data_IF_416184858418
#
_entry.id   IF_416184858418
#
_cell.length_a   1.000
_cell.length_b   1.000
_cell.length_c   1.000
_cell.angle_alpha   90.00
_cell.angle_beta   90.00
_cell.angle_gamma   90.00
#
_symmetry.space_group_name_H-M   'P 1'
#
loop_
_entity.id
_entity.type
_entity.pdbx_description
1 polymer ?
#
# COMPACT_ATOMS: atom_id res chain seq x y z
N UNK A 1 -27.64 -27.84 -31.77
CA UNK A 1 -27.77 -26.61 -30.23
C UNK A 1 -27.67 -27.47 -29.02
N UNK A 2 -26.66 -27.52 -28.31
CA UNK A 2 -26.82 -27.72 -26.67
C UNK A 2 -27.30 -26.67 -26.06
N UNK A 3 -28.33 -27.30 -25.04
CA UNK A 3 -29.12 -26.68 -24.17
C UNK A 3 -28.19 -25.82 -23.13
N UNK A 4 -28.07 -24.17 -22.87
CA UNK A 4 -27.24 -23.86 -22.10
C UNK A 4 -27.81 -24.10 -20.45
N UNK A 5 -27.27 -24.67 -20.04
CA UNK A 5 -27.25 -25.05 -18.29
C UNK A 5 -27.89 -23.86 -17.63
N UNK A 6 -28.22 -23.86 -16.82
CA UNK A 6 -28.84 -22.77 -15.63
C UNK A 6 -27.76 -22.67 -14.83
N UNK A 7 -27.42 -21.23 -14.53
CA UNK A 7 -26.60 -21.03 -13.29
C UNK A 7 -26.36 -21.77 -12.16
N UNK A 8 -27.27 -22.42 -11.58
CA UNK A 8 -26.72 -23.13 -10.57
C UNK A 8 -26.18 -24.52 -11.13
N UNK A 9 -27.27 -24.90 -11.98
CA UNK A 9 -25.96 -26.79 -12.68
C UNK A 9 -24.75 -25.95 -13.22
N UNK A 10 -24.42 -25.12 -13.88
CA UNK A 10 -22.84 -24.55 -13.71
C UNK A 10 -22.11 -24.85 -12.90
N UNK A 11 -22.59 -24.01 -11.69
CA UNK A 11 -21.94 -23.82 -10.45
C UNK A 11 -21.53 -24.82 -10.05
N UNK A 12 -22.56 -25.93 -9.96
CA UNK A 12 -22.37 -27.11 -9.25
C UNK A 12 -21.30 -27.90 -9.56
N UNK A 13 -21.17 -27.75 -11.67
CA UNK A 13 -20.04 -28.91 -12.23
C UNK A 13 -18.73 -28.04 -11.55
N UNK A 14 -18.69 -27.03 -11.80
CA UNK A 14 -17.71 -26.19 -11.52
C UNK A 14 -17.03 -26.77 -10.25
N UNK A 15 -18.05 -27.10 -8.85
CA UNK A 15 -17.57 -27.43 -7.28
C UNK A 15 -17.02 -28.64 -7.71
N UNK A 16 -17.75 -29.68 -8.35
CA UNK A 16 -17.57 -31.03 -8.36
C UNK A 16 -15.98 -31.20 -9.22
N UNK A 17 -15.61 -30.71 -9.83
CA UNK A 17 -14.56 -30.99 -11.34
C UNK A 17 -13.26 -30.59 -10.14
N UNK A 18 -12.70 -31.14 -9.87
CA UNK A 18 -11.03 -31.36 -9.02
C UNK A 18 -10.13 -30.71 -9.42
N UNK A 19 -10.07 -30.27 -10.74
CA UNK A 19 -9.66 -29.60 -11.33
C UNK A 19 -9.38 -28.24 -10.82
N UNK A 20 -10.89 -27.72 -10.52
CA UNK A 20 -11.54 -25.95 -10.45
C UNK A 20 -11.12 -25.92 -8.43
N UNK A 21 -10.80 -26.84 -8.09
CA UNK A 21 -10.85 -26.98 -6.26
C UNK A 21 -9.68 -25.53 -6.42
N UNK A 22 -8.61 -25.58 -7.09
CA UNK A 22 -7.88 -24.46 -7.07
C UNK A 22 -8.48 -23.27 -6.92
N UNK A 23 -9.01 -22.73 -8.26
CA UNK A 23 -9.52 -21.40 -8.28
C UNK A 23 -10.63 -20.92 -7.49
N UNK A 24 -11.46 -21.76 -7.14
CA UNK A 24 -12.33 -21.59 -6.21
C UNK A 24 -11.83 -21.11 -4.61
N UNK A 25 -10.85 -22.48 -4.31
CA UNK A 25 -10.01 -21.75 -3.24
C UNK A 25 -8.99 -20.67 -2.86
N UNK A 26 -8.79 -20.10 -4.65
CA UNK A 26 -7.95 -19.30 -4.87
C UNK A 26 -9.06 -17.80 -4.69
N UNK A 27 -10.14 -17.81 -5.27
CA UNK A 27 -11.46 -17.11 -4.96
C UNK A 27 -12.05 -16.66 -3.76
N UNK A 28 -11.70 -17.66 -2.97
CA UNK A 28 -12.51 -17.69 -1.43
C UNK A 28 -11.58 -17.15 -0.34
N UNK A 29 -10.21 -17.77 -0.02
CA UNK A 29 -9.25 -18.12 0.90
C UNK A 29 -8.70 -16.51 0.67
N UNK A 30 -8.63 -15.45 -0.01
CA UNK A 30 -8.08 -14.08 0.53
C UNK A 30 -9.27 -13.18 1.51
N UNK A 31 -10.66 -13.62 1.17
CA UNK A 31 -11.64 -12.72 2.16
C UNK A 31 -12.20 -13.81 3.02
N UNK A 32 -11.98 -14.75 3.11
CA UNK A 32 -11.71 -15.86 4.70
C UNK A 32 -10.59 -15.11 5.70
N UNK A 33 -10.02 -14.71 5.02
CA UNK A 33 -8.06 -14.17 5.68
C UNK A 33 -8.63 -12.85 5.69
N UNK A 34 -9.56 -12.12 5.64
CA UNK A 34 -9.72 -10.36 5.97
C UNK A 34 -9.90 -10.40 7.25
N UNK A 35 -10.64 -11.07 8.26
CA UNK A 35 -10.41 -10.99 9.79
C UNK A 35 -9.11 -11.05 10.44
N UNK A 36 -8.28 -12.04 10.24
CA UNK A 36 -7.23 -12.22 10.79
C UNK A 36 -5.89 -11.35 10.22
N UNK A 37 -5.75 -10.18 8.82
CA UNK A 37 -5.01 -9.93 8.25
C UNK A 37 -4.19 -8.93 8.98
N UNK A 38 -4.88 -8.24 10.02
CA UNK A 38 -4.79 -7.05 10.85
C UNK A 38 -3.65 -7.90 11.93
N UNK A 39 -4.05 -8.65 12.57
CA UNK A 39 -3.45 -10.11 13.72
C UNK A 39 -1.99 -10.35 13.20
N UNK A 40 -1.51 -10.79 11.92
CA UNK A 40 -0.29 -10.74 11.46
C UNK A 40 0.34 -10.07 11.20
N UNK A 41 -0.03 -8.47 11.09
CA UNK A 41 0.52 -7.14 10.65
C UNK A 41 0.68 -7.09 9.09
N UNK A 42 -0.70 -7.96 8.56
CA UNK A 42 -1.63 -7.08 7.40
C UNK A 42 -2.19 -6.37 7.02
N UNK A 43 -2.09 -5.51 5.93
CA UNK A 43 -3.10 -4.56 5.40
C UNK A 43 -3.91 -5.15 4.77
N UNK A 44 -5.37 -5.28 4.94
CA UNK A 44 -7.10 -5.70 4.43
C UNK A 44 -6.39 -5.84 3.40
N UNK A 45 -6.28 -4.70 2.33
CA UNK A 45 -5.97 -4.33 0.76
C UNK A 45 -5.17 -5.30 0.19
N UNK A 46 -4.41 -6.05 1.10
CA UNK A 46 -3.34 -6.78 0.20
C UNK A 46 -3.97 -8.46 -0.02
N UNK A 47 -4.85 -8.58 0.98
CA UNK A 47 -5.87 -9.68 0.84
C UNK A 47 -6.96 -9.47 -0.74
N UNK A 48 -7.23 -8.51 -0.80
CA UNK A 48 -8.30 -8.74 -2.09
C UNK A 48 -8.36 -7.75 -3.13
N UNK A 49 -7.06 -6.72 -3.01
CA UNK A 49 -6.41 -6.39 -4.06
C UNK A 49 -6.24 -7.33 -5.19
N UNK A 50 -5.82 -6.61 -6.38
CA UNK A 50 -5.34 -7.22 -7.51
C UNK A 50 -5.45 -9.00 -8.18
N UNK A 51 -4.86 -10.05 -7.20
CA UNK A 51 -4.70 -11.16 -7.23
C UNK A 51 -6.42 -11.87 -7.15
N UNK A 52 -7.09 -11.32 -6.18
CA UNK A 52 -8.48 -12.28 -6.17
C UNK A 52 -9.23 -12.00 -7.63
N UNK A 53 -9.00 -11.15 -8.59
CA UNK A 53 -9.89 -10.37 -9.70
C UNK A 53 -9.61 -11.69 -10.22
N UNK A 54 -8.46 -12.16 -10.94
CA UNK A 54 -8.13 -13.10 -11.70
C UNK A 54 -9.07 -14.54 -11.86
N UNK A 55 -9.26 -15.26 -10.44
CA UNK A 55 -9.96 -16.25 -10.48
C UNK A 55 -11.23 -16.00 -9.92
N UNK A 56 -11.88 -14.91 -9.84
CA UNK A 56 -13.18 -14.23 -10.13
C UNK A 56 -13.09 -14.29 -10.90
N UNK A 57 -12.70 -13.28 -12.09
CA UNK A 57 -12.98 -13.22 -13.35
C UNK A 57 -13.11 -14.42 -14.63
N UNK A 58 -12.20 -15.45 -14.05
CA UNK A 58 -12.65 -17.25 -14.47
C UNK A 58 -13.77 -18.07 -14.09
N UNK A 59 -14.06 -17.82 -12.78
CA UNK A 59 -15.58 -18.33 -12.56
C UNK A 59 -16.60 -17.24 -13.70
N UNK A 60 -16.25 -16.00 -13.43
CA UNK A 60 -17.52 -14.91 -14.21
C UNK A 60 -17.13 -15.41 -15.47
N UNK A 61 -16.29 -15.88 -16.10
CA UNK A 61 -16.34 -15.90 -17.81
C UNK A 61 -16.67 -17.32 -17.64
N UNK A 62 -16.66 -19.09 -16.94
CA UNK A 62 -16.94 -19.79 -17.43
C UNK A 62 -18.09 -20.13 -17.00
N UNK A 63 -18.75 -20.00 -16.08
CA UNK A 63 -20.45 -19.50 -15.34
C UNK A 63 -21.75 -18.19 -16.12
N UNK A 64 -21.11 -17.39 -15.79
CA UNK A 64 -21.85 -15.90 -15.90
C UNK A 64 -21.84 -15.67 -17.12
N UNK A 65 -20.70 -15.56 -17.72
CA UNK A 65 -20.59 -15.10 -19.79
C UNK A 65 -21.58 -15.84 -20.68
N UNK A 66 -21.71 -17.17 -20.35
CA UNK A 66 -22.03 -17.88 -21.58
C UNK A 66 -24.29 -17.71 -21.18
N UNK A 67 -24.30 -17.02 -19.77
CA UNK A 67 -25.74 -16.25 -19.54
C UNK A 67 -26.06 -15.49 -19.86
N UNK A 68 -25.14 -14.86 -20.91
CA UNK A 68 -25.41 -13.02 -21.32
C UNK A 68 -26.17 -13.00 -22.13
N UNK A 69 -26.13 -14.31 -23.00
CA UNK A 69 -27.34 -14.17 -24.17
C UNK A 69 -29.12 -13.87 -23.51
N UNK A 70 -28.89 -14.02 -21.76
CA UNK A 70 -30.54 -13.65 -21.56
C UNK A 70 -30.54 -12.09 -21.88
N UNK A 71 -31.50 -11.76 -22.02
CA UNK A 71 -32.27 -10.06 -21.89
C UNK A 71 -31.72 -9.88 -20.34
N UNK A 72 -32.04 -10.17 -19.82
CA UNK A 72 -32.08 -9.59 -18.13
C UNK A 72 -30.67 -10.15 -17.45
N UNK A 73 -29.45 -10.43 -18.49
CA UNK A 73 -28.41 -10.64 -18.06
C UNK A 73 -27.75 -9.27 -18.33
N UNK A 74 -27.60 -9.07 -19.62
CA UNK A 74 -27.42 -7.82 -20.55
C UNK A 74 -27.80 -6.69 -19.19
N UNK A 75 -28.93 -6.44 -19.27
CA UNK A 75 -29.68 -5.51 -18.18
C UNK A 75 -29.04 -5.24 -16.87
N UNK A 76 -28.56 -5.94 -16.29
CA UNK A 76 -28.11 -6.13 -14.94
C UNK A 76 -26.53 -5.95 -15.05
N UNK A 77 -26.04 -6.35 -16.54
CA UNK A 77 -24.49 -5.72 -16.78
C UNK A 77 -24.05 -4.16 -16.69
N UNK A 78 -25.75 -3.93 -17.90
CA UNK A 78 -25.52 -2.29 -18.45
C UNK A 78 -26.12 -1.57 -16.85
N UNK A 79 -26.82 -2.48 -15.70
CA UNK A 79 -26.95 -1.24 -14.68
C UNK A 79 -25.56 -1.53 -14.06
N UNK A 80 -24.84 -1.93 -13.79
CA UNK A 80 -23.48 -2.37 -12.79
C UNK A 80 -22.65 -1.53 -13.95
N UNK A 81 -22.70 -1.38 -14.90
CA UNK A 81 -21.91 -0.08 -15.81
C UNK A 81 -21.88 1.09 -15.35
N UNK A 82 -23.45 1.27 -15.50
CA UNK A 82 -23.89 2.72 -15.10
C UNK A 82 -23.40 2.69 -13.51
N UNK A 83 -23.92 1.96 -12.28
CA UNK A 83 -23.28 2.39 -11.89
C UNK A 83 -21.91 2.53 -11.09
N UNK A 84 -20.99 1.97 -11.71
CA UNK A 84 -19.73 2.25 -11.73
C UNK A 84 -18.99 3.71 -12.28
N UNK A 85 -20.04 3.67 -13.84
CA UNK A 85 -19.93 4.88 -14.54
C UNK A 85 -19.43 6.46 -12.99
N UNK A 86 -20.42 6.49 -12.73
CA UNK A 86 -20.54 7.81 -11.91
C UNK A 86 -19.06 7.72 -10.85
N UNK A 87 -18.25 6.68 -10.30
CA UNK A 87 -17.54 6.41 -9.59
C UNK A 87 -15.98 6.59 -10.27
N UNK A 88 -16.11 5.72 -11.28
CA UNK A 88 -14.85 5.80 -12.88
C UNK A 88 -14.64 7.58 -12.81
N UNK A 89 -16.03 8.43 -13.29
CA UNK A 89 -15.56 9.54 -13.84
C UNK A 89 -15.34 10.45 -12.37
N UNK A 90 -15.60 10.04 -11.06
CA UNK A 90 -15.15 11.06 -10.13
C UNK A 90 -14.06 10.62 -9.78
N UNK A 91 -12.92 9.41 -10.07
CA UNK A 91 -11.24 9.42 -10.26
C UNK A 91 -10.96 9.72 -10.97
N UNK A 92 -11.23 9.98 -11.85
CA UNK A 92 -10.67 10.59 -13.17
C UNK A 92 -10.49 12.00 -13.02
N UNK A 93 -11.32 13.00 -12.84
CA UNK A 93 -11.84 14.47 -11.96
C UNK A 93 -10.89 14.68 -10.98
N UNK A 94 -10.68 13.66 -9.77
CA UNK A 94 -9.80 14.23 -8.74
C UNK A 94 -8.67 13.68 -9.42
N UNK A 95 -8.06 12.70 -10.10
CA UNK A 95 -6.49 12.43 -10.08
C UNK A 95 -6.26 13.77 -11.08
N UNK A 96 -7.40 14.01 -12.52
CA UNK A 96 -6.96 15.72 -13.32
C UNK A 96 -6.45 17.17 -11.98
N UNK A 97 -7.73 17.10 -10.74
CA UNK A 97 -7.28 18.15 -10.10
C UNK A 97 -5.92 17.76 -9.50
N UNK A 98 -5.93 16.65 -8.87
CA UNK A 98 -4.66 16.65 -8.20
C UNK A 98 -3.44 17.12 -9.23
N UNK A 99 -3.23 16.52 -10.28
CA UNK A 99 -2.50 17.15 -11.37
C UNK A 99 -2.77 19.21 -11.60
N UNK A 100 -3.41 19.22 -11.43
CA UNK A 100 -3.10 20.34 -11.74
C UNK A 100 -2.76 21.50 -10.33
N UNK A 101 -2.73 20.54 -9.25
CA UNK A 101 -2.33 21.20 -7.87
C UNK A 101 -1.41 21.17 -7.14
N UNK A 102 -1.10 19.77 -7.36
CA UNK A 102 0.60 19.37 -6.59
C UNK A 102 1.40 19.64 -8.10
N UNK A 103 2.46 20.08 -7.20
CA UNK A 103 4.17 20.31 -8.21
C UNK A 103 4.04 18.83 -8.77
N UNK A 104 4.27 18.62 -10.01
CA UNK A 104 3.92 17.43 -10.80
C UNK A 104 5.00 16.12 -10.71
N UNK A 105 5.89 17.02 -9.86
CA UNK A 105 7.89 16.12 -10.00
C UNK A 105 8.01 15.26 -8.31
N UNK A 106 7.32 15.08 -7.17
CA UNK A 106 7.82 14.61 -6.45
C UNK A 106 7.63 13.39 -6.20
N UNK A 107 6.49 12.97 -6.82
CA UNK A 107 6.16 11.26 -6.98
C UNK A 107 6.22 10.46 -8.04
N UNK A 108 6.80 11.51 -9.21
CA UNK A 108 7.22 11.07 -10.61
C UNK A 108 8.34 11.29 -10.89
N UNK A 109 9.09 11.90 -10.59
CA UNK A 109 10.61 11.72 -10.65
C UNK A 109 11.40 11.90 -9.16
N UNK A 110 11.73 11.29 -8.87
CA UNK A 110 13.20 11.35 -7.62
C UNK A 110 14.38 11.50 -8.00
N UNK A 111 14.75 13.22 -7.24
CA UNK A 111 16.00 13.53 -7.30
C UNK A 111 16.96 12.64 -7.33
N UNK A 112 17.47 12.70 -7.95
CA UNK A 112 19.26 11.89 -8.25
C UNK A 112 19.58 12.06 -6.77
N UNK A 113 19.81 12.96 -5.63
CA UNK A 113 20.19 12.56 -4.34
C UNK A 113 19.50 11.26 -3.49
N UNK A 114 18.23 11.98 -3.40
CA UNK A 114 17.12 10.98 -3.14
C UNK A 114 17.36 9.50 -3.35
N UNK A 115 18.10 9.23 -4.73
CA UNK A 115 18.63 8.08 -4.99
C UNK A 115 19.58 8.04 -4.85
N UNK A 116 20.89 8.45 -4.41
CA UNK A 116 22.26 8.17 -3.93
C UNK A 116 22.23 7.88 -2.65
N UNK A 117 21.06 8.55 -1.52
CA UNK A 117 21.03 7.95 -0.20
C UNK A 117 20.59 6.92 -0.05
N UNK A 118 19.78 6.41 -0.90
CA UNK A 118 18.48 5.04 -0.99
C UNK A 118 19.72 3.71 -1.01
N UNK A 119 20.57 4.35 -2.40
CA UNK A 119 21.65 3.44 -2.68
C UNK A 119 22.96 3.27 -1.70
N UNK A 120 23.24 4.09 -0.79
CA UNK A 120 24.22 3.99 0.50
C UNK A 120 23.07 3.29 1.78
N UNK A 121 21.68 3.72 1.71
CA UNK A 121 21.12 2.52 2.76
C UNK A 121 21.10 1.49 2.54
N UNK A 122 21.38 1.25 1.05
CA UNK A 122 21.28 -0.76 0.45
C UNK A 122 22.56 -1.37 0.99
N UNK A 123 24.04 -0.60 1.21
CA UNK A 123 24.97 -1.10 1.43
C UNK A 123 24.78 -1.51 2.79
N UNK A 124 24.22 -0.41 3.71
CA UNK A 124 24.59 -0.03 5.25
C UNK A 124 23.79 -0.50 5.87
N UNK A 125 22.44 -0.63 5.83
CA UNK A 125 20.95 -0.91 6.02
C UNK A 125 21.18 -2.32 6.55
N UNK A 126 21.16 -3.49 7.42
CA UNK A 126 20.75 -4.60 7.40
C UNK A 126 19.57 -5.12 6.68
N UNK A 127 18.86 -6.08 6.37
CA UNK A 127 17.82 -6.72 5.90
C UNK A 127 16.74 -6.56 6.51
N UNK A 128 15.80 -5.84 6.21
CA UNK A 128 14.02 -5.82 7.67
C UNK A 128 14.20 -4.67 8.92
N UNK A 129 15.57 -3.74 8.68
CA UNK A 129 15.66 -2.73 9.41
C UNK A 129 14.96 -1.91 9.32
N UNK A 130 14.07 -0.90 10.31
CA UNK A 130 12.45 -0.34 10.02
C UNK A 130 13.66 1.31 9.88
N UNK A 131 12.75 1.68 8.89
CA UNK A 131 13.18 3.03 8.60
C UNK A 131 12.24 4.00 9.14
N UNK A 132 11.85 5.04 9.32
CA UNK A 132 11.54 6.13 9.83
C UNK A 132 11.58 7.26 8.60
N UNK A 133 10.75 7.87 8.12
CA UNK A 133 10.54 8.82 6.69
C UNK A 133 8.98 9.22 7.23
N UNK A 134 8.99 10.44 6.58
CA UNK A 134 7.04 10.86 6.12
C UNK A 134 6.57 9.77 5.00
N UNK A 135 5.47 9.99 4.45
CA UNK A 135 4.83 9.04 3.63
C UNK A 135 5.17 8.89 2.71
N UNK A 136 6.00 10.03 1.87
CA UNK A 136 6.46 9.86 0.51
C UNK A 136 7.59 8.94 0.18
N UNK A 137 8.87 8.91 0.91
CA UNK A 137 10.16 7.86 1.13
C UNK A 137 9.53 6.87 1.93
N UNK A 138 8.75 6.65 2.91
CA UNK A 138 8.22 5.70 3.07
C UNK A 138 7.17 4.73 2.46
N UNK A 139 6.79 5.04 1.16
CA UNK A 139 6.16 4.10 0.31
C UNK A 139 7.14 4.05 -1.22
N UNK A 140 8.46 3.99 -0.68
CA UNK A 140 9.27 3.79 -2.01
C UNK A 140 10.11 3.40 -1.81
N UNK A 141 11.01 3.14 -0.09
CA UNK A 141 12.27 2.86 -0.14
C UNK A 141 12.04 1.48 0.03
N UNK A 142 10.95 0.65 0.17
CA UNK A 142 11.14 -0.61 0.70
C UNK A 142 10.79 -1.77 -1.24
N UNK A 143 10.47 -0.68 -2.42
CA UNK A 143 10.64 -1.06 -3.49
C UNK A 143 11.83 -1.68 -4.06
N UNK A 144 12.92 -0.97 -3.48
CA UNK A 144 14.38 -0.79 -4.27
C UNK A 144 15.44 -1.15 -2.93
N UNK A 145 14.96 -1.16 -1.90
CA UNK A 145 16.09 -2.12 -0.38
C UNK A 145 15.17 -3.17 0.06
N UNK A 146 15.37 -3.92 0.50
CA UNK A 146 15.26 -5.10 1.78
C UNK A 146 14.73 -4.09 3.41
N UNK A 147 14.34 -3.40 2.87
CA UNK A 147 13.95 -2.51 4.30
C UNK A 147 12.80 -2.35 4.66
N UNK A 148 11.87 -2.47 5.94
CA UNK A 148 10.71 -2.17 6.19
C UNK A 148 10.28 -0.51 6.73
N UNK A 149 9.96 -0.23 5.84
CA UNK A 149 9.12 1.46 6.09
C UNK A 149 8.11 1.48 7.45
N UNK A 150 8.41 2.49 8.41
CA UNK A 150 7.25 2.68 9.71
C UNK A 150 6.26 2.89 9.10
N UNK A 151 5.77 3.83 8.21
CA UNK A 151 4.99 4.75 7.99
C UNK A 151 4.88 5.10 6.24
N UNK A 152 4.30 4.45 5.47
CA UNK A 152 3.64 4.85 4.41
C UNK A 152 2.59 4.78 3.85
N UNK A 153 2.30 4.18 2.71
CA UNK A 153 0.77 4.30 1.80
C UNK A 153 -0.94 4.29 2.96
N UNK A 154 -1.48 4.85 2.81
CA UNK A 154 -2.70 5.10 3.20
C UNK A 154 -3.46 3.70 3.45
N UNK A 155 -3.38 3.06 2.15
CA UNK A 155 -3.81 1.63 2.51
C UNK A 155 -3.41 0.41 2.97
N UNK A 156 -1.99 0.95 2.65
CA UNK A 156 -1.08 -0.43 3.23
C UNK A 156 -0.58 -0.48 4.36
N UNK A 157 -0.59 0.68 4.88
CA UNK A 157 0.40 0.74 6.69
C UNK A 157 -0.86 0.74 7.58
N UNK A 158 -0.42 -0.89 8.09
CA UNK A 158 -1.26 -0.87 9.13
C UNK A 158 -1.71 0.18 10.77
N UNK A 159 -2.65 0.61 10.95
CA UNK A 159 -2.58 1.50 11.85
C UNK A 159 -2.31 2.82 11.42
N UNK A 160 -2.78 3.35 9.82
CA UNK A 160 -2.41 4.29 9.21
C UNK A 160 -2.60 5.44 10.03
N UNK A 161 -3.72 6.15 10.67
CA UNK A 161 -3.81 7.19 11.18
C UNK A 161 -3.16 7.39 12.31
N UNK A 162 -2.52 6.48 13.35
CA UNK A 162 -2.43 6.72 14.57
C UNK A 162 -0.87 7.02 14.27
N UNK A 163 -0.21 5.61 13.14
CA UNK A 163 1.51 6.29 12.88
C UNK A 163 1.16 7.39 12.05
N UNK A 164 0.78 7.96 11.53
CA UNK A 164 0.71 9.33 10.72
C UNK A 164 0.87 10.51 11.67
N UNK A 165 -0.14 10.25 12.62
CA UNK A 165 0.62 11.02 14.39
C UNK A 165 1.18 11.14 14.35
N UNK A 166 2.05 9.66 14.75
CA UNK A 166 3.43 9.48 15.74
C UNK A 166 4.32 10.22 14.83
N UNK A 167 4.53 10.13 13.33
CA UNK A 167 5.54 10.83 12.67
C UNK A 167 5.63 12.22 12.49
N UNK A 168 4.66 12.65 12.27
CA UNK A 168 3.86 14.18 12.50
C UNK A 168 4.53 14.68 14.15
N UNK A 169 4.25 13.98 15.06
CA UNK A 169 4.48 14.65 16.21
C UNK A 169 6.07 14.47 16.66
N UNK A 170 6.87 13.28 16.12
CA UNK A 170 8.17 13.42 16.16
C UNK A 170 8.65 13.82 15.22
N UNK A 171 8.44 14.25 13.83
CA UNK A 171 9.56 15.35 12.88
C UNK A 171 8.95 16.80 13.46
N UNK A 172 7.78 17.12 13.83
CA UNK A 172 6.95 18.52 14.71
C UNK A 172 7.76 18.59 15.93
N UNK A 173 8.55 17.76 16.66
CA UNK A 173 8.87 18.11 17.92
C UNK A 173 8.53 17.68 19.42
N UNK A 174 7.23 17.16 19.43
CA UNK A 174 5.87 17.16 19.78
C UNK A 174 5.77 15.91 20.90
N UNK A 175 7.06 15.54 20.69
CA UNK A 175 7.31 14.50 21.60
C UNK A 175 8.65 15.01 22.39
N UNK A 176 8.52 14.64 23.55
CA UNK A 176 9.50 15.21 24.52
C UNK A 176 11.07 14.10 24.16
N UNK A 177 12.17 14.27 24.74
CA UNK A 177 13.73 13.37 24.56
C UNK A 177 12.79 11.38 25.00
N UNK A 178 12.37 11.97 25.97
CA UNK A 178 11.99 10.55 26.40
C UNK A 178 10.86 9.57 26.17
N UNK A 179 9.94 10.42 25.74
CA UNK A 179 8.82 9.59 24.33
C UNK A 179 9.29 9.85 23.20
N UNK A 180 10.56 10.16 22.82
CA UNK A 180 11.12 10.01 21.43
C UNK A 180 12.01 8.59 21.71
N UNK A 181 12.51 8.46 22.65
CA UNK A 181 13.33 7.41 23.10
C UNK A 181 12.57 6.15 23.06
N UNK A 182 11.31 5.89 23.78
CA UNK A 182 10.30 4.99 23.71
C UNK A 182 9.76 4.45 22.51
N UNK A 183 9.51 5.98 21.35
CA UNK A 183 8.53 5.61 20.57
C UNK A 183 9.52 5.01 19.29
N UNK A 184 11.15 5.26 19.28
CA UNK A 184 12.17 4.33 18.79
C UNK A 184 12.13 3.25 19.02
N UNK A 185 12.17 2.90 20.43
CA UNK A 185 12.31 1.33 20.52
C UNK A 185 10.93 0.22 20.26
N UNK A 186 10.11 1.15 20.94
CA UNK A 186 8.87 -0.03 20.95
C UNK A 186 8.14 -0.23 19.39
N UNK A 187 8.80 0.82 18.60
CA UNK A 187 9.04 0.44 16.76
C UNK A 187 10.38 -0.24 16.25
N UNK A 188 10.96 -1.00 17.34
CA UNK A 188 12.17 -0.76 16.43
C UNK A 188 12.69 -0.21 15.37
N UNK A 189 12.72 1.11 15.66
CA UNK A 189 13.35 2.20 14.25
C UNK A 189 15.09 2.05 14.34
N UNK A 190 15.68 1.55 13.15
CA UNK A 190 17.05 1.58 13.24
C UNK A 190 17.23 2.72 12.53
N UNK A 191 16.73 2.93 11.86
CA UNK A 191 17.16 4.79 10.74
C UNK A 191 15.92 5.49 10.65
N UNK A 192 16.18 6.85 10.74
CA UNK A 192 15.79 8.22 10.94
C UNK A 192 15.93 8.59 9.27
N UNK A 193 15.24 9.00 7.96
CA UNK A 193 15.17 9.54 7.23
C UNK A 193 14.70 11.19 7.45
N UNK A 194 15.77 12.30 7.28
CA UNK A 194 14.97 13.54 7.53
C UNK A 194 15.63 14.18 6.31
N UNK A 195 14.76 14.69 5.22
CA UNK A 195 14.64 14.56 3.27
C UNK A 195 13.64 16.24 3.42
N UNK A 196 13.83 16.35 2.17
CA UNK A 196 12.84 17.86 2.06
C UNK A 196 11.79 17.79 2.78
N UNK A 197 10.75 16.40 2.56
CA UNK A 197 9.28 16.69 3.24
C UNK A 197 9.06 16.70 4.98
N UNK A 198 10.20 16.45 5.39
CA UNK A 198 10.38 15.83 6.79
C UNK A 198 10.86 17.81 6.92
N UNK A 199 11.78 18.07 6.46
CA UNK A 199 12.46 19.35 6.76
C UNK A 199 11.32 20.66 6.41
N UNK A 200 10.35 20.11 5.88
CA UNK A 200 8.95 21.20 5.37
C UNK A 200 7.99 21.06 6.67
N UNK A 201 8.64 20.26 7.92
CA UNK A 201 7.57 20.51 8.81
C UNK A 201 8.42 20.56 10.54
N UNK A 202 10.02 21.04 10.09
CA UNK A 202 10.89 21.48 10.94
C UNK A 202 11.97 22.53 10.51
N UNK A 203 11.62 23.57 11.36
CA UNK A 203 12.67 24.53 10.65
C UNK A 203 13.83 24.85 12.04
N UNK A 204 14.66 24.14 11.60
CA UNK A 204 16.09 23.91 11.85
C UNK A 204 16.94 23.14 12.88
N UNK A 205 16.29 22.54 14.08
CA UNK A 205 17.36 21.96 15.03
C UNK A 205 16.58 20.03 15.26
N UNK A 206 16.35 19.46 14.29
CA UNK A 206 16.05 18.06 14.37
C UNK A 206 17.40 17.05 14.80
N UNK A 207 17.90 17.22 15.92
CA UNK A 207 18.79 16.15 16.41
C UNK A 207 18.60 15.61 17.84
N UNK A 208 19.14 14.41 18.07
CA UNK A 208 18.89 13.61 19.49
C UNK A 208 20.01 13.00 20.06
N UNK A 209 20.57 12.69 20.98
CA UNK A 209 22.21 12.14 21.33
C UNK A 209 21.95 10.65 20.75
N UNK A 210 20.89 9.92 21.14
CA UNK A 210 20.78 8.64 20.56
C UNK A 210 20.24 8.32 18.76
N UNK A 211 20.91 9.51 18.13
CA UNK A 211 20.73 9.76 16.69
C UNK A 211 22.08 10.65 16.08
N UNK A 212 23.17 9.06 15.50
CA UNK A 212 24.36 9.60 14.74
C UNK A 212 23.63 9.69 13.42
N UNK A 213 24.62 10.78 12.97
CA UNK A 213 24.16 11.08 11.31
C UNK A 213 25.22 10.25 11.01
N UNK A 214 24.81 9.19 9.84
CA UNK A 214 25.78 8.09 9.11
C UNK A 214 25.75 8.93 7.53
N UNK A 215 24.76 9.74 7.00
CA UNK A 215 24.84 9.94 5.74
C UNK A 215 24.41 12.07 5.72
N UNK A 216 25.03 12.34 4.75
CA UNK A 216 24.56 13.60 4.85
C UNK A 216 24.88 14.23 3.62
N UNK A 217 23.68 14.74 2.77
CA UNK A 217 24.02 14.91 1.08
C UNK A 217 23.17 16.08 0.86
N UNK A 218 23.36 17.11 0.46
CA UNK A 218 22.36 18.49 0.13
C UNK A 218 20.98 18.29 0.60
N UNK A 219 19.96 18.23 0.50
CA UNK A 219 18.44 18.18 2.02
C UNK A 219 18.64 17.02 2.40
N UNK A 220 19.48 15.99 2.38
CA UNK A 220 18.92 14.69 3.11
C UNK A 220 19.94 14.14 3.99
N UNK A 221 19.57 14.04 4.78
CA UNK A 221 19.96 13.86 6.41
C UNK A 221 19.84 12.36 6.93
N UNK A 222 20.44 11.26 7.18
CA UNK A 222 19.79 9.89 7.36
C UNK A 222 20.97 9.97 8.62
N UNK A 223 19.90 9.38 9.76
CA UNK A 223 20.42 8.97 11.16
C UNK A 223 20.16 7.95 11.44
N UNK A 224 21.13 7.23 12.36
CA UNK A 224 21.10 5.82 12.45
C UNK A 224 20.99 5.66 14.02
N UNK A 225 20.35 4.87 14.97
CA UNK A 225 19.77 5.05 16.23
C UNK A 225 21.16 4.16 17.36
N UNK A 226 21.44 4.44 18.17
CA UNK A 226 22.84 4.25 18.73
C UNK A 226 22.36 3.80 20.22
#
# INVERSE_FOLDING_TARGET
>A
MEKIKKIPERLTEIIKDRNNIFIIIWSLLPFFLIPFATGVGLSKIRLYAMMSFIPLSLIFCLVVFPAFQKKIARMLIFFVIILNFSTSVSLLIQNTKIIDNQPLYSNIYYPNKQWEAINFLKDEAPDESIILSDEHIGNIIPAFIPVTSYFGHINLTVHFKEKQNNVWRFYTRRMNEEEVKRFISDNRISYVWFGTDEKALENENFSYPFLKIIYQEGQITIYKVI
#
